data_IF_702843662524
#
_entry.id   IF_702843662524
#
_cell.length_a   1.000
_cell.length_b   1.000
_cell.length_c   1.000
_cell.angle_alpha   90.00
_cell.angle_beta   90.00
_cell.angle_gamma   90.00
#
_symmetry.space_group_name_H-M   'P 1'
#
loop_
_entity.id
_entity.type
_entity.pdbx_description
1 polymer ?
#
# COMPACT_ATOMS: atom_id res chain seq x y z
N UNK A 1 17.06 9.23 7.94
CA UNK A 1 16.11 9.69 7.37
C UNK A 1 15.03 9.57 8.18
N UNK A 2 14.91 9.71 9.24
CA UNK A 2 13.72 10.12 10.64
C UNK A 2 13.33 11.65 9.79
N UNK A 3 14.34 12.95 9.79
CA UNK A 3 13.42 14.06 9.33
C UNK A 3 13.11 13.96 8.35
N UNK A 4 13.29 13.32 7.04
CA UNK A 4 12.75 13.70 5.92
C UNK A 4 11.60 12.75 6.01
N UNK A 5 10.90 11.85 6.67
CA UNK A 5 9.66 10.98 7.04
C UNK A 5 9.23 11.97 7.75
N UNK A 6 9.59 12.96 8.89
CA UNK A 6 8.73 13.98 9.70
C UNK A 6 8.61 15.09 8.57
N UNK A 7 8.83 15.44 7.51
CA UNK A 7 8.76 17.05 6.80
C UNK A 7 7.38 16.28 6.04
N UNK A 8 7.79 14.93 5.05
CA UNK A 8 6.99 14.72 4.66
C UNK A 8 5.34 14.01 5.67
N UNK A 9 5.50 13.75 6.84
CA UNK A 9 4.24 13.47 7.43
C UNK A 9 3.44 15.05 7.72
N UNK A 10 4.35 15.88 7.94
CA UNK A 10 3.42 17.03 7.88
C UNK A 10 2.61 17.72 6.92
N UNK A 11 3.62 17.73 5.71
CA UNK A 11 3.16 17.73 4.60
C UNK A 11 1.54 16.98 4.28
N UNK A 12 1.37 15.80 4.73
CA UNK A 12 0.33 14.60 3.97
C UNK A 12 -0.58 15.08 5.39
N UNK A 13 -0.27 15.29 6.57
CA UNK A 13 -1.16 15.42 7.47
C UNK A 13 -2.17 16.82 7.25
N UNK A 14 -1.10 17.60 6.54
CA UNK A 14 -2.47 18.85 5.98
C UNK A 14 -3.28 18.52 4.78
N UNK A 15 -2.73 17.42 3.94
CA UNK A 15 -3.53 17.31 2.91
C UNK A 15 -4.54 15.93 3.69
N UNK A 16 -4.60 15.38 4.57
CA UNK A 16 -5.61 14.34 4.84
C UNK A 16 -6.48 14.39 5.22
N UNK A 17 -7.10 15.45 5.83
CA UNK A 17 -8.82 15.87 6.26
C UNK A 17 -9.47 15.71 5.04
N UNK A 18 -8.92 16.65 4.16
CA UNK A 18 -9.65 17.03 2.48
C UNK A 18 -9.68 15.57 1.50
N UNK A 19 -9.13 14.75 2.02
CA UNK A 19 -9.11 13.29 1.62
C UNK A 19 -10.47 12.58 1.96
N UNK A 20 -11.52 12.86 2.80
CA UNK A 20 -12.50 12.27 3.73
C UNK A 20 -13.56 13.22 2.59
N UNK A 21 -13.75 14.79 2.03
CA UNK A 21 -14.47 14.79 1.50
C UNK A 21 -14.39 14.20 -0.21
N UNK A 22 -13.38 13.88 -1.16
CA UNK A 22 -13.94 12.68 -2.18
C UNK A 22 -14.66 11.51 -1.52
N UNK A 23 -15.65 11.74 -3.05
CA UNK A 23 -16.73 10.35 -2.87
C UNK A 23 -16.16 9.15 -2.96
N UNK A 24 -16.51 7.97 -2.09
CA UNK A 24 -16.41 6.83 -2.01
C UNK A 24 -16.59 5.98 -3.33
N UNK A 25 -15.54 5.46 -4.44
CA UNK A 25 -16.52 4.34 -5.22
C UNK A 25 -16.32 2.88 -5.19
N UNK A 26 -17.64 2.45 -5.38
CA UNK A 26 -18.26 1.17 -4.48
C UNK A 26 -17.37 0.59 -5.80
N UNK A 27 -17.11 0.52 -6.78
CA UNK A 27 -16.35 -0.32 -7.64
C UNK A 27 -14.63 -0.16 -7.67
N UNK A 28 -13.91 0.51 -7.16
CA UNK A 28 -12.75 0.91 -7.46
C UNK A 28 -11.56 0.35 -6.65
N UNK A 29 -10.92 -0.51 -7.66
CA UNK A 29 -9.91 -1.41 -7.23
C UNK A 29 -8.55 -0.53 -7.64
N UNK A 30 -7.58 -0.15 -6.46
CA UNK A 30 -6.14 1.05 -7.05
C UNK A 30 -5.21 -0.28 -6.74
N UNK A 31 -4.25 -0.16 -7.79
CA UNK A 31 -2.96 -0.89 -7.37
C UNK A 31 -2.00 0.33 -7.26
N UNK A 32 -0.59 0.34 -6.09
CA UNK A 32 -0.18 1.26 -5.59
C UNK A 32 1.12 0.27 -5.39
N UNK A 33 2.31 0.61 -6.55
CA UNK A 33 3.28 0.30 -5.95
C UNK A 33 4.50 1.65 -6.09
N UNK A 34 5.43 1.39 -5.14
CA UNK A 34 6.65 2.16 -5.02
C UNK A 34 7.70 1.52 -5.73
N UNK A 35 8.35 0.56 -6.28
CA UNK A 35 8.82 0.31 -6.87
C UNK A 35 9.15 -0.16 -8.01
N UNK A 36 8.12 -0.24 -8.89
CA UNK A 36 7.86 -0.51 -10.14
C UNK A 36 7.36 0.21 -10.19
N UNK A 37 7.27 1.02 -11.86
CA UNK A 37 6.84 2.08 -12.63
C UNK A 37 5.97 1.73 -14.17
N UNK A 38 5.56 0.30 -14.00
CA UNK A 38 5.00 -0.57 -14.66
C UNK A 38 4.65 -1.97 -13.75
N UNK A 39 3.04 -2.34 -14.49
CA UNK A 39 2.19 -3.35 -13.77
C UNK A 39 3.04 -5.12 -14.26
N UNK A 40 3.92 -4.99 -13.61
CA UNK A 40 4.58 -6.25 -13.58
C UNK A 40 4.52 -7.74 -12.54
N UNK A 41 4.31 -9.07 -12.71
CA UNK A 41 4.67 -10.09 -12.08
C UNK A 41 2.89 -10.04 -11.47
N UNK A 42 2.73 -10.79 -10.47
CA UNK A 42 1.40 -10.73 -9.72
C UNK A 42 0.33 -9.43 -9.87
N UNK A 43 0.63 -8.23 -9.86
CA UNK A 43 0.20 -7.25 -9.95
C UNK A 43 -0.38 -6.83 -11.67
N UNK A 44 0.31 -7.94 -12.61
CA UNK A 44 -0.25 -7.44 -13.87
C UNK A 44 -1.45 -9.07 -14.12
N UNK A 45 -1.23 -9.74 -13.61
CA UNK A 45 -2.08 -11.33 -13.84
C UNK A 45 -3.17 -10.53 -12.89
N UNK A 46 -3.17 -9.99 -11.52
CA UNK A 46 -4.17 -9.45 -10.47
C UNK A 46 -5.47 -8.78 -11.73
N UNK A 47 -4.59 -7.59 -12.10
CA UNK A 47 -4.89 -6.77 -12.79
C UNK A 47 -5.56 -7.01 -13.96
N UNK A 48 -5.11 -7.50 -14.93
CA UNK A 48 -6.06 -8.44 -16.00
C UNK A 48 -6.86 -9.41 -15.85
N UNK A 49 -6.63 -10.66 -14.78
CA UNK A 49 -8.03 -11.00 -14.32
C UNK A 49 -8.92 -9.88 -14.05
N UNK A 50 -9.13 -8.92 -13.36
CA UNK A 50 -10.03 -7.97 -12.72
C UNK A 50 -10.57 -7.22 -13.81
N UNK A 51 -9.66 -6.97 -14.55
CA UNK A 51 -10.14 -6.21 -16.11
C UNK A 51 -10.84 -6.73 -16.85
N UNK A 52 -10.60 -7.99 -16.89
CA UNK A 52 -12.31 -9.15 -17.78
C UNK A 52 -12.88 -9.10 -17.01
N UNK A 53 -13.16 -8.77 -16.05
CA UNK A 53 -14.59 -8.94 -15.14
C UNK A 53 -15.54 -7.69 -15.66
N UNK A 54 -14.58 -6.30 -16.25
CA UNK A 54 -15.48 -5.14 -16.84
C UNK A 54 -16.39 -4.61 -16.11
N UNK A 55 -16.49 -5.10 -14.87
CA UNK A 55 -17.69 -4.00 -13.49
C UNK A 55 -16.63 -3.40 -12.81
N UNK A 56 -15.40 -3.38 -12.44
CA UNK A 56 -14.48 -2.86 -11.76
C UNK A 56 -13.90 -1.18 -12.09
N UNK A 57 -13.58 -0.30 -11.74
CA UNK A 57 -13.08 0.83 -12.00
C UNK A 57 -11.75 0.66 -11.41
N UNK A 58 -10.56 0.33 -12.27
CA UNK A 58 -9.15 0.27 -11.87
C UNK A 58 -8.12 1.12 -12.00
N UNK A 59 -7.43 1.53 -10.99
CA UNK A 59 -6.71 2.94 -11.46
C UNK A 59 -5.46 2.40 -10.79
N UNK A 60 -4.27 2.82 -11.38
CA UNK A 60 -3.00 2.72 -10.96
C UNK A 60 -1.70 3.72 -10.75
N UNK A 61 -1.48 3.40 -9.70
CA UNK A 61 -0.42 4.34 -9.30
C UNK A 61 0.97 3.94 -8.80
N UNK A 62 1.56 3.61 -9.85
CA UNK A 62 2.89 3.03 -9.99
C UNK A 62 4.41 4.35 -9.64
N UNK A 63 5.06 4.02 -9.41
CA UNK A 63 6.22 4.77 -8.94
C UNK A 63 7.36 4.21 -8.64
N UNK A 64 8.60 4.26 -9.49
CA UNK A 64 10.11 3.80 -9.23
C UNK A 64 10.86 5.36 -8.43
N UNK A 65 11.03 4.75 -7.41
CA UNK A 65 11.89 5.98 -6.36
C UNK A 65 13.10 6.16 -7.37
N UNK A 66 13.73 7.15 -7.07
CA UNK A 66 15.11 7.83 -7.65
C UNK A 66 15.49 8.28 -6.36
N UNK A 67 16.80 8.14 -5.76
CA UNK A 67 17.33 8.93 -4.47
C UNK A 67 17.62 10.15 -5.34
N UNK A 68 17.18 10.96 -6.10
CA UNK A 68 17.70 12.41 -6.15
C UNK A 68 16.95 13.62 -5.43
N UNK A 69 17.01 14.56 -5.78
CA UNK A 69 16.69 15.94 -5.10
C UNK A 69 14.91 16.12 -6.08
N UNK A 70 14.99 15.65 -7.04
CA UNK A 70 13.51 15.68 -8.09
C UNK A 70 12.90 14.45 -7.95
N UNK A 71 13.49 13.24 -7.44
CA UNK A 71 12.97 11.79 -6.95
C UNK A 71 12.34 12.06 -5.85
N UNK A 72 12.56 12.41 -4.67
CA UNK A 72 11.98 12.94 -3.16
C UNK A 72 11.01 14.06 -3.68
N UNK A 73 11.09 15.21 -4.49
CA UNK A 73 10.15 15.47 -4.81
C UNK A 73 8.77 15.12 -5.16
N UNK A 74 8.59 14.26 -6.99
CA UNK A 74 8.02 13.00 -6.86
C UNK A 74 7.41 11.95 -6.32
N UNK A 75 8.48 11.74 -5.52
CA UNK A 75 7.74 10.89 -4.38
C UNK A 75 6.87 11.62 -3.27
N UNK A 76 7.49 12.46 -2.93
CA UNK A 76 6.03 13.73 -1.79
C UNK A 76 4.73 13.50 -2.67
N UNK A 77 5.13 13.95 -4.08
CA UNK A 77 3.76 14.25 -4.69
C UNK A 77 3.00 12.83 -5.02
N UNK A 78 3.56 11.71 -5.24
CA UNK A 78 2.90 10.31 -5.64
C UNK A 78 2.22 10.14 -4.11
N UNK A 79 3.16 10.62 -2.91
CA UNK A 79 2.13 10.36 -1.14
C UNK A 79 0.95 11.03 -1.66
N UNK A 80 1.13 12.59 -1.61
CA UNK A 80 0.14 13.27 -1.77
C UNK A 80 -1.32 12.47 -2.54
N UNK A 81 -1.05 12.25 -3.81
CA UNK A 81 -2.16 11.37 -4.48
C UNK A 81 -2.30 10.09 -3.97
N UNK A 82 -1.25 9.43 -3.26
CA UNK A 82 -1.88 8.31 -2.70
C UNK A 82 -2.83 8.36 -1.25
N UNK A 83 -2.85 9.70 -0.67
CA UNK A 83 -3.91 9.81 0.08
C UNK A 83 -5.03 9.94 -0.13
N UNK A 84 -5.60 10.63 -1.33
CA UNK A 84 -6.82 10.76 -1.92
C UNK A 84 -7.52 9.84 -2.73
N UNK A 85 -6.09 8.78 -3.11
CA UNK A 85 -6.81 7.34 -3.90
C UNK A 85 -7.23 6.46 -2.95
N UNK A 86 -6.47 5.98 -2.25
CA UNK A 86 -6.84 5.34 -0.59
C UNK A 86 -8.31 5.47 -0.39
N UNK A 87 -8.48 6.61 0.00
CA UNK A 87 -9.79 7.46 1.08
C UNK A 87 -10.95 7.00 -0.58
N UNK A 88 -10.92 6.84 -1.72
CA UNK A 88 -11.77 7.07 -2.68
C UNK A 88 -11.83 5.89 -3.42
N UNK A 89 -10.90 4.96 -2.57
CA UNK A 89 -11.11 3.21 -3.30
C UNK A 89 -11.77 2.37 -2.77
N UNK A 90 -12.36 1.35 -3.57
CA UNK A 90 -13.14 0.06 -2.34
C UNK A 90 -12.11 -0.50 -2.02
N UNK A 91 -10.86 -1.24 -2.64
CA UNK A 91 -10.04 -1.74 -2.45
C UNK A 91 -9.05 -1.19 -2.77
N UNK A 92 -7.72 -1.46 -2.45
CA UNK A 92 -6.41 -1.02 -1.86
C UNK A 92 -5.21 -2.31 -2.62
N UNK A 93 -4.48 -2.61 -3.56
CA UNK A 93 -3.50 -3.64 -3.71
C UNK A 93 -2.48 -3.02 -3.30
N UNK A 94 -1.47 -3.52 -2.63
CA UNK A 94 -0.04 -2.82 -2.34
C UNK A 94 0.76 -4.46 -2.57
N UNK A 95 2.08 -4.21 -3.29
CA UNK A 95 3.20 -5.54 -3.60
C UNK A 95 4.52 -4.99 -2.36
N UNK A 96 4.51 -4.01 -1.88
CA UNK A 96 5.71 -3.10 -0.97
C UNK A 96 4.83 -2.82 0.28
N UNK A 97 5.33 -2.22 1.30
CA UNK A 97 5.47 -1.55 2.06
C UNK A 97 4.86 -0.15 2.03
N UNK A 98 4.01 0.07 2.18
CA UNK A 98 3.45 1.45 2.28
C UNK A 98 3.38 2.31 3.29
N UNK A 99 4.12 4.05 2.85
CA UNK A 99 4.40 4.79 4.28
C UNK A 99 3.30 5.29 4.13
N UNK A 100 2.22 5.91 3.46
CA UNK A 100 1.17 6.20 3.17
C UNK A 100 -0.18 5.73 4.11
N UNK A 101 -0.29 4.58 3.52
CA UNK A 101 -0.90 3.48 4.67
C UNK A 101 -0.74 3.37 6.25
N UNK A 102 0.37 3.38 6.13
CA UNK A 102 0.92 2.95 7.49
C UNK A 102 0.66 4.42 8.51
N UNK A 103 0.89 5.45 8.08
CA UNK A 103 0.90 6.49 8.85
C UNK A 103 -0.40 7.32 8.98
N UNK A 104 -1.29 7.01 7.69
CA UNK A 104 -2.86 7.63 7.73
C UNK A 104 -4.26 6.67 7.30
N UNK A 105 -4.64 6.40 8.48
CA UNK A 105 -5.68 5.09 8.49
C UNK A 105 -6.66 5.27 7.56
N UNK A 106 -7.09 4.63 6.84
CA UNK A 106 -8.17 4.62 5.97
C UNK A 106 -9.24 4.46 6.41
N UNK A 107 -10.76 4.90 5.89
CA UNK A 107 -11.93 4.89 6.06
C UNK A 107 -11.91 3.26 6.04
N UNK A 108 -12.79 2.74 7.03
CA UNK A 108 -13.46 1.69 7.13
C UNK A 108 -14.28 0.93 6.11
N UNK A 109 -14.58 1.48 5.29
CA UNK A 109 -15.42 0.82 3.84
C UNK A 109 -14.02 0.32 2.91
N UNK A 110 -12.93 1.26 2.83
CA UNK A 110 -12.21 1.02 2.10
C UNK A 110 -11.40 -0.57 2.65
N UNK A 111 -10.58 -1.15 1.99
CA UNK A 111 -9.94 -2.76 2.27
C UNK A 111 -8.37 -1.86 1.73
N UNK A 112 -7.46 -2.80 2.41
CA UNK A 112 -6.18 -2.56 2.32
C UNK A 112 -5.74 -4.40 1.93
N UNK A 113 -5.31 -4.79 0.88
CA UNK A 113 -4.64 -6.18 0.57
C UNK A 113 -3.04 -6.07 -0.18
N UNK A 114 -2.50 -6.68 0.81
CA UNK A 114 -0.68 -6.51 0.62
C UNK A 114 -0.66 -8.04 0.11
N UNK A 115 -0.12 -8.53 -1.30
CA UNK A 115 0.21 -9.35 -1.99
C UNK A 115 1.27 -9.55 -1.25
N UNK A 116 2.33 -8.53 -1.47
CA UNK A 116 3.93 -8.65 -0.97
C UNK A 116 4.47 -9.62 -2.33
N UNK A 117 5.83 -9.94 -2.44
CA UNK A 117 6.74 -9.81 -3.77
C UNK A 117 7.38 -11.16 -3.18
N UNK A 118 7.73 -12.06 -2.29
CA UNK A 118 8.86 -12.96 -1.67
C UNK A 118 7.82 -14.18 -1.70
N UNK A 119 8.21 -15.47 -2.11
CA UNK A 119 8.16 -16.53 -1.92
C UNK A 119 8.47 -17.36 -0.73
N UNK A 120 8.96 -16.78 0.11
CA UNK A 120 8.67 -17.43 1.45
C UNK A 120 9.29 -16.61 2.57
N UNK A 121 9.03 -16.38 3.64
CA UNK A 121 9.95 -16.17 4.86
C UNK A 121 10.97 -16.44 4.97
N UNK A 122 11.85 -16.37 4.16
CA UNK A 122 13.56 -16.93 4.75
C UNK A 122 14.34 -16.07 5.43
N UNK A 123 13.75 -14.65 5.77
CA UNK A 123 14.59 -13.62 6.61
C UNK A 123 13.30 -12.78 7.24
N UNK A 124 14.03 -12.20 8.20
CA UNK A 124 13.09 -11.43 8.68
C UNK A 124 12.88 -10.21 7.42
N UNK A 125 11.58 -9.38 8.00
CA UNK A 125 11.22 -8.38 7.28
C UNK A 125 10.33 -7.79 7.83
N UNK A 126 9.21 -6.40 7.03
CA UNK A 126 8.33 -6.22 7.86
C UNK A 126 8.92 -5.56 9.53
N UNK A 127 8.11 -5.57 10.23
CA UNK A 127 8.00 -4.82 12.24
C UNK A 127 9.26 -5.85 12.38
N UNK A 128 9.98 -7.15 11.94
CA UNK A 128 10.83 -7.98 12.03
C UNK A 128 11.92 -7.27 12.27
N UNK A 129 12.30 -6.37 11.32
CA UNK A 129 13.67 -5.51 11.49
C UNK A 129 13.71 -3.84 11.55
N UNK A 130 14.60 -3.72 11.68
CA UNK A 130 14.78 -2.13 12.24
C UNK A 130 14.08 -0.92 10.73
N UNK A 131 12.87 -0.32 11.05
CA UNK A 131 12.49 0.68 9.84
C UNK A 131 12.41 1.84 10.14
N UNK A 132 12.47 2.66 9.53
CA UNK A 132 12.36 4.46 9.84
C UNK A 132 10.29 4.51 10.13
N UNK A 133 9.55 3.31 9.84
CA UNK A 133 8.38 3.65 10.26
C UNK A 133 8.02 1.94 10.59
N UNK A 134 6.59 1.89 11.81
CA UNK A 134 6.03 0.38 11.56
C UNK A 134 5.11 0.40 10.45
N UNK A 135 5.25 -0.88 10.24
CA UNK A 135 3.81 -0.93 9.00
C UNK A 135 2.36 -1.64 9.81
N UNK A 136 1.65 -0.75 9.82
CA UNK A 136 0.62 -1.03 10.12
C UNK A 136 -0.55 -0.80 8.62
N UNK A 137 -1.75 -0.97 9.29
CA UNK A 137 -2.93 -0.54 8.91
C UNK A 137 -3.88 -1.13 7.18
N UNK A 138 -2.83 -2.86 7.80
CA UNK A 138 -3.05 -3.13 6.68
C UNK A 138 -4.58 -4.55 6.77
N UNK A 139 -5.80 -4.35 6.31
CA UNK A 139 -6.73 -5.20 6.43
C UNK A 139 -6.46 -6.70 5.88
N UNK A 140 -5.81 -7.52 4.52
CA UNK A 140 -4.90 -8.45 4.40
C UNK A 140 -4.00 -8.62 3.96
N UNK A 141 -3.17 -9.76 4.17
CA UNK A 141 -1.76 -9.90 3.48
C UNK A 141 -2.30 -11.21 2.71
N UNK A 142 -1.54 -11.84 1.70
CA UNK A 142 -1.49 -13.18 1.04
C UNK A 142 -0.10 -13.88 1.85
N UNK A 143 -0.40 -14.90 1.98
CA UNK A 143 1.26 -15.58 2.21
C UNK A 143 0.87 -16.94 1.56
N UNK A 144 1.75 -17.46 0.99
CA UNK A 144 2.09 -18.67 0.23
C UNK A 144 1.84 -19.82 0.91
N UNK A 145 1.95 -20.05 2.28
CA UNK A 145 1.49 -21.04 2.93
C UNK A 145 0.91 -20.59 4.21
N UNK A 146 0.18 -21.77 5.02
CA UNK A 146 -0.27 -21.29 6.39
C UNK A 146 0.67 -21.10 6.95
N UNK A 147 2.36 -22.21 6.69
CA UNK A 147 3.00 -22.20 8.05
C UNK A 147 3.69 -20.75 8.47
N UNK A 148 3.34 -19.91 7.05
CA UNK A 148 3.83 -18.48 7.18
C UNK A 148 2.78 -17.70 7.92
N UNK A 149 1.26 -17.65 7.85
CA UNK A 149 0.69 -16.76 8.62
C UNK A 149 0.95 -16.01 10.14
N UNK A 150 1.52 -16.95 10.93
CA UNK A 150 2.15 -15.98 12.27
C UNK A 150 3.15 -15.17 11.73
N UNK A 151 4.18 -15.42 10.83
CA UNK A 151 5.38 -14.56 10.76
C UNK A 151 5.25 -13.10 9.60
N UNK A 152 4.10 -13.20 8.77
CA UNK A 152 3.35 -12.58 8.13
C UNK A 152 2.52 -11.24 8.79
N UNK A 153 1.24 -11.81 9.92
CA UNK A 153 0.71 -11.19 11.01
C UNK A 153 1.64 -10.18 11.95
N UNK A 154 2.89 -10.89 12.35
CA UNK A 154 3.65 -10.20 12.82
C UNK A 154 4.28 -9.11 12.52
N UNK A 155 4.91 -9.54 11.04
CA UNK A 155 5.73 -8.45 10.06
C UNK A 155 4.78 -7.17 9.69
N UNK A 156 3.37 -7.09 9.27
CA UNK A 156 2.52 -6.13 9.03
C UNK A 156 1.96 -5.71 10.44
N UNK A 157 1.55 -6.23 11.48
CA UNK A 157 0.94 -5.69 12.17
C UNK A 157 -0.57 -5.52 11.83
N UNK A 158 -0.77 -7.43 11.68
CA UNK A 158 -2.08 -7.72 11.44
C UNK A 158 -2.53 -9.06 12.57
N UNK A 159 -3.57 -9.59 12.45
CA UNK A 159 -3.86 -11.09 13.27
C UNK A 159 -3.76 -11.97 12.48
N UNK A 160 -3.64 -13.26 12.40
CA UNK A 160 -3.11 -14.26 11.94
C UNK A 160 -4.75 -14.97 11.00
N UNK A 161 -6.13 -14.67 11.51
CA UNK A 161 -6.96 -14.63 10.93
C UNK A 161 -7.14 -13.62 9.02
N UNK A 162 -6.30 -12.52 9.42
CA UNK A 162 -6.49 -11.78 8.11
C UNK A 162 -5.01 -12.12 7.42
N UNK A 163 -4.24 -13.19 7.49
CA UNK A 163 -3.89 -13.48 6.45
C UNK A 163 -4.21 -14.40 5.51
N UNK A 164 -4.31 -14.24 4.21
CA UNK A 164 -4.76 -15.50 3.49
C UNK A 164 -3.77 -16.42 2.87
#
# INVERSE_FOLDING_TARGET
MKFKAIVLTLILSFFYPFTFLSRLHKNRITFISLEHDNLSKDFKILYEALAAEQRYELKTLLFKFKPTFLGNLRYGLACIRQLFIIQSSKLVIIDYNNFVISKFPHRSKVKVLEVWHATGALKNFGNKVERDYEVKNYDYVIANSDFFKKIYAEAFNLSEKNVL
#
